data_IF_070862722016
#
_entry.id   IF_070862722016
#
_cell.length_a   1.000
_cell.length_b   1.000
_cell.length_c   1.000
_cell.angle_alpha   90.00
_cell.angle_beta   90.00
_cell.angle_gamma   90.00
#
_symmetry.space_group_name_H-M   'P 1'
#
loop_
_entity.id
_entity.type
_entity.pdbx_description
1 polymer ?
#
# COMPACT_ATOMS: atom_id res chain seq x y z
N UNK A 1 -3.06 9.24 -4.50
CA UNK A 1 -3.84 8.43 -4.92
C UNK A 1 -5.81 8.21 -5.29
N UNK A 2 -6.36 9.11 -4.37
CA UNK A 2 -7.72 9.79 -4.59
C UNK A 2 -7.81 10.55 -5.98
N UNK A 3 -7.01 10.99 -6.24
CA UNK A 3 -7.87 11.68 -7.76
C UNK A 3 -7.64 10.69 -8.65
N UNK A 4 -7.63 9.10 -8.85
CA UNK A 4 -7.50 8.38 -9.71
C UNK A 4 -8.17 7.84 -9.84
N UNK A 5 -9.16 7.88 -8.40
CA UNK A 5 -10.66 7.36 -8.90
C UNK A 5 -11.73 7.72 -9.88
N UNK A 6 -11.55 9.21 -10.03
CA UNK A 6 -12.26 9.56 -10.97
C UNK A 6 -11.98 9.30 -12.19
N UNK A 7 -10.87 9.08 -12.78
CA UNK A 7 -10.61 8.86 -14.05
C UNK A 7 -9.93 7.49 -15.03
N UNK A 8 -11.24 6.64 -14.92
CA UNK A 8 -10.73 5.31 -15.89
C UNK A 8 -9.90 4.76 -15.50
N UNK A 9 -9.20 4.55 -14.24
CA UNK A 9 -8.18 4.00 -13.73
C UNK A 9 -8.07 3.05 -13.96
N UNK A 10 -7.78 1.61 -14.73
CA UNK A 10 -7.72 0.25 -15.12
C UNK A 10 -6.53 -0.15 -14.23
N UNK A 11 -6.24 -0.72 -13.41
CA UNK A 11 -5.68 -1.92 -12.71
C UNK A 11 -5.33 -3.56 -13.08
N UNK A 12 -4.72 -4.14 -13.44
CA UNK A 12 -4.28 -5.24 -13.55
C UNK A 12 -3.28 -6.14 -12.67
N UNK A 13 -3.40 -7.05 -11.53
CA UNK A 13 -2.89 -7.89 -10.91
C UNK A 13 -2.56 -8.81 -11.27
N UNK A 14 -1.12 -9.76 -11.86
CA UNK A 14 -1.16 -11.06 -12.19
C UNK A 14 -0.36 -11.65 -10.75
N UNK A 15 -0.78 -12.16 -10.07
CA UNK A 15 0.22 -13.14 -9.20
C UNK A 15 0.17 -14.30 -9.41
N UNK A 16 1.63 -14.97 -9.49
CA UNK A 16 2.29 -16.00 -9.95
C UNK A 16 2.42 -17.14 -9.13
N UNK A 17 2.12 -18.14 -8.96
CA UNK A 17 2.55 -19.29 -7.82
C UNK A 17 4.19 -19.60 -7.62
N UNK A 18 5.20 -18.75 -8.51
CA UNK A 18 6.74 -19.23 -8.45
C UNK A 18 6.97 -17.96 -7.67
N UNK A 19 6.11 -16.96 -6.80
CA UNK A 19 6.80 -16.05 -5.58
C UNK A 19 6.78 -14.34 -6.60
N UNK A 20 5.90 -14.47 -7.71
CA UNK A 20 6.33 -13.62 -8.60
C UNK A 20 5.01 -12.52 -8.52
N UNK A 21 4.76 -11.16 -9.01
CA UNK A 21 3.65 -10.34 -9.00
C UNK A 21 3.96 -9.23 -10.75
N UNK A 22 2.94 -9.35 -11.28
CA UNK A 22 3.17 -8.21 -12.20
C UNK A 22 1.89 -7.00 -12.09
N UNK A 23 2.05 -5.92 -12.23
CA UNK A 23 0.42 -4.86 -11.86
C UNK A 23 1.23 -4.24 -13.00
N UNK A 24 -0.14 -4.03 -13.15
CA UNK A 24 -0.35 -2.90 -15.03
C UNK A 24 -0.92 -2.16 -14.43
N UNK A 25 -1.32 -0.74 -14.69
CA UNK A 25 -1.89 0.49 -14.05
C UNK A 25 -2.17 1.37 -15.64
N UNK A 26 -3.16 1.43 -15.75
CA UNK A 26 -3.50 2.48 -17.50
C UNK A 26 -4.68 3.50 -16.54
N UNK A 27 -4.29 4.61 -16.83
CA UNK A 27 -4.67 5.65 -16.57
C UNK A 27 -4.52 6.56 -18.30
N UNK A 28 -5.78 7.24 -18.79
CA UNK A 28 -5.68 8.38 -19.58
C UNK A 28 -5.37 8.09 -21.53
N UNK A 29 -4.78 6.62 -21.41
CA UNK A 29 -4.06 5.83 -22.72
C UNK A 29 -2.74 5.88 -22.04
N UNK A 30 -1.90 6.33 -20.94
CA UNK A 30 -0.79 6.22 -20.51
C UNK A 30 -0.97 4.56 -19.65
N UNK A 31 -0.13 3.79 -19.65
CA UNK A 31 0.15 2.44 -19.02
C UNK A 31 1.63 2.55 -18.35
N UNK A 32 1.28 1.78 -17.37
CA UNK A 32 2.85 1.68 -16.19
C UNK A 32 2.85 0.05 -15.95
N UNK A 33 3.72 -0.23 -15.81
CA UNK A 33 3.90 -2.22 -15.03
C UNK A 33 5.09 -1.96 -14.78
N UNK A 34 4.47 -2.82 -12.98
CA UNK A 34 5.76 -3.31 -12.51
C UNK A 34 5.68 -4.56 -11.85
N UNK A 35 7.34 -4.63 -11.68
CA UNK A 35 7.23 -6.19 -11.37
C UNK A 35 7.68 -6.56 -9.95
N UNK A 36 7.03 -7.98 -9.01
CA UNK A 36 7.76 -7.39 -7.52
C UNK A 36 7.85 -9.13 -7.32
N UNK A 37 8.17 -9.42 -5.84
CA UNK A 37 8.01 -10.38 -5.34
C UNK A 37 7.20 -10.47 -4.42
N UNK A 38 6.87 -11.84 -4.03
CA UNK A 38 5.73 -11.99 -2.68
C UNK A 38 5.82 -13.27 -2.35
N UNK A 39 5.16 -13.22 -0.93
CA UNK A 39 5.75 -14.41 -0.11
C UNK A 39 4.39 -14.22 0.94
N UNK A 40 3.99 -15.68 1.30
CA UNK A 40 2.88 -15.75 2.43
C UNK A 40 3.39 -15.64 3.89
N UNK A 41 3.69 -15.35 4.63
CA UNK A 41 4.14 -15.41 6.14
C UNK A 41 3.28 -16.19 7.01
N UNK A 42 3.57 -17.13 8.15
CA UNK A 42 3.12 -17.37 8.97
C UNK A 42 2.05 -17.19 9.30
N UNK A 43 1.26 -16.12 9.12
CA UNK A 43 0.43 -15.66 10.00
C UNK A 43 -0.62 -15.66 8.88
N UNK A 44 -0.36 -15.69 7.64
CA UNK A 44 -1.23 -15.99 6.57
C UNK A 44 -1.48 -14.39 5.59
N UNK A 45 -0.44 -13.23 6.52
CA UNK A 45 -0.37 -12.17 5.33
C UNK A 45 0.60 -11.84 4.17
N UNK A 46 0.68 -11.45 3.38
CA UNK A 46 0.98 -11.28 2.22
C UNK A 46 2.14 -10.35 2.45
N UNK A 47 3.44 -10.76 1.52
CA UNK A 47 4.81 -10.04 2.12
C UNK A 47 5.02 -9.41 0.65
N UNK A 48 4.68 -8.16 0.37
CA UNK A 48 5.06 -7.68 -1.29
C UNK A 48 6.71 -6.97 -1.17
N UNK A 49 7.11 -7.32 -1.51
CA UNK A 49 8.90 -6.66 -1.71
C UNK A 49 9.38 -6.19 -1.02
N UNK A 50 9.12 -7.01 0.63
CA UNK A 50 9.35 -7.28 2.36
C UNK A 50 8.06 -6.31 2.80
N UNK A 51 7.17 -5.48 2.24
CA UNK A 51 6.39 -4.81 3.00
C UNK A 51 5.26 -6.19 3.42
N UNK A 52 4.45 -5.85 4.10
CA UNK A 52 3.90 -7.04 5.03
C UNK A 52 2.04 -6.24 4.87
N UNK A 53 1.55 -6.79 4.39
CA UNK A 53 -0.10 -6.54 3.81
C UNK A 53 -1.29 -7.44 4.59
N UNK A 54 -1.83 -7.06 5.19
CA UNK A 54 -3.15 -7.60 5.82
C UNK A 54 -3.89 -7.74 4.63
N UNK A 55 -4.55 -8.92 4.28
CA UNK A 55 -5.10 -9.53 3.50
C UNK A 55 -6.60 -10.38 3.69
N UNK A 56 -7.57 -10.44 3.20
CA UNK A 56 -8.66 -11.17 3.38
C UNK A 56 -9.29 -11.57 2.08
N UNK A 57 -9.55 -12.83 1.74
CA UNK A 57 -10.07 -13.47 1.00
C UNK A 57 -11.46 -13.70 1.48
N UNK A 58 -12.31 -13.14 0.41
CA UNK A 58 -13.83 -13.59 0.01
C UNK A 58 -14.42 -15.07 0.30
N UNK A 59 -15.49 -15.37 0.53
CA UNK A 59 -15.99 -16.45 1.45
C UNK A 59 -16.04 -17.51 -0.49
N UNK A 60 -16.37 -16.57 -1.47
CA UNK A 60 -16.29 -17.04 -2.59
C UNK A 60 -15.11 -17.54 -3.59
N UNK A 61 -14.48 -17.19 -2.62
CA UNK A 61 -12.70 -16.82 -3.67
C UNK A 61 -12.53 -16.02 -4.87
N UNK A 62 -13.50 -15.27 -5.09
CA UNK A 62 -13.53 -14.36 -6.16
C UNK A 62 -12.97 -13.11 -5.97
N UNK A 63 -12.83 -12.40 -4.88
CA UNK A 63 -12.07 -11.29 -4.34
C UNK A 63 -11.35 -11.78 -3.55
N UNK A 64 -10.36 -10.80 -3.34
CA UNK A 64 -9.44 -10.62 -2.25
C UNK A 64 -9.30 -9.31 -1.50
N UNK A 65 -9.39 -8.60 -0.58
CA UNK A 65 -8.76 -7.32 -0.20
C UNK A 65 -7.16 -7.22 0.34
N UNK A 66 -6.22 -6.08 0.31
CA UNK A 66 -4.89 -5.91 0.86
C UNK A 66 -5.56 -4.23 1.65
N UNK A 67 -5.29 -4.91 2.98
CA UNK A 67 -4.82 -3.52 3.78
C UNK A 67 -3.48 -3.43 4.04
N UNK A 68 -3.04 -2.15 3.82
CA UNK A 68 -2.14 -1.22 4.17
C UNK A 68 -2.35 -0.17 5.08
N UNK A 69 -1.59 -0.22 6.64
CA UNK A 69 -1.48 0.22 7.45
C UNK A 69 -0.49 0.70 7.77
N UNK A 70 -0.23 2.39 8.02
CA UNK A 70 0.93 3.17 8.40
C UNK A 70 0.07 3.81 9.85
N UNK A 71 1.13 3.64 10.96
CA UNK A 71 0.91 4.68 12.15
C UNK A 71 1.22 5.58 11.62
N UNK A 72 0.73 6.60 12.31
CA UNK A 72 1.59 8.16 12.63
C UNK A 72 2.75 8.30 13.37
N UNK A 73 3.28 9.53 12.55
CA UNK A 73 4.75 8.82 12.78
C UNK A 73 5.41 10.66 11.91
N UNK A 74 6.40 10.93 13.05
CA UNK A 74 7.17 12.64 13.25
C UNK A 74 8.44 12.46 11.93
N UNK A 75 8.53 13.43 11.38
CA UNK A 75 9.72 13.43 10.22
C UNK A 75 10.65 14.36 10.38
N UNK A 76 11.44 14.18 10.15
CA UNK A 76 12.58 15.56 9.86
C UNK A 76 12.48 16.21 8.63
N UNK A 77 12.13 17.49 8.23
CA UNK A 77 11.96 18.04 6.88
C UNK A 77 13.25 18.57 6.48
N UNK A 78 13.95 18.05 6.57
CA UNK A 78 15.43 18.34 5.84
C UNK A 78 16.61 16.50 5.66
N UNK A 79 16.19 16.02 6.65
CA UNK A 79 16.38 14.88 6.73
C UNK A 79 15.66 13.40 6.13
N UNK A 80 14.31 14.16 6.50
CA UNK A 80 13.47 12.97 5.77
C UNK A 80 13.84 11.55 6.84
N UNK A 81 13.76 11.75 8.28
CA UNK A 81 14.30 10.29 8.88
C UNK A 81 12.93 10.87 9.85
N UNK A 82 12.77 9.45 10.62
CA UNK A 82 11.42 9.69 11.24
C UNK A 82 12.48 9.91 13.10
N UNK A 83 11.43 10.83 13.78
CA UNK A 83 12.27 11.20 14.91
C UNK A 83 11.53 10.41 16.06
N UNK A 84 11.45 10.69 16.95
CA UNK A 84 11.66 10.01 18.81
C UNK A 84 9.76 10.77 18.81
N UNK A 85 9.37 11.92 18.45
CA UNK A 85 7.97 12.65 18.53
C UNK A 85 7.07 11.60 18.27
N UNK A 86 5.74 11.37 19.29
CA UNK A 86 4.79 10.36 19.01
C UNK A 86 3.46 10.84 19.34
N UNK A 87 3.36 12.78 19.13
CA UNK A 87 2.48 13.04 19.16
C UNK A 87 2.47 14.87 18.03
N UNK A 88 1.39 15.01 17.70
CA UNK A 88 1.40 16.07 16.46
C UNK A 88 2.09 17.17 16.94
N UNK A 89 1.47 17.38 18.42
CA UNK A 89 1.96 18.74 18.88
C UNK A 89 3.21 19.00 19.22
N UNK A 90 4.22 17.76 19.78
CA UNK A 90 5.43 18.12 20.32
C UNK A 90 6.26 17.73 18.91
N UNK A 91 5.83 16.98 18.21
CA UNK A 91 6.38 17.32 16.44
C UNK A 91 6.19 18.70 15.96
N UNK A 92 5.34 19.02 15.78
CA UNK A 92 5.00 20.09 15.61
C UNK A 92 5.91 21.60 16.14
N UNK A 93 6.47 21.33 17.58
CA UNK A 93 6.40 22.38 18.14
C UNK A 93 8.03 22.48 17.65
N UNK A 94 8.49 21.13 17.94
CA UNK A 94 10.16 20.70 17.39
C UNK A 94 10.19 21.72 16.00
N UNK A 95 9.50 21.92 15.33
CA UNK A 95 10.28 22.24 13.81
C UNK A 95 9.91 21.02 12.48
N UNK A 96 9.06 19.78 12.87
CA UNK A 96 9.10 19.05 12.19
C UNK A 96 7.96 18.50 11.52
N UNK A 97 7.50 18.18 10.69
CA UNK A 97 6.18 17.12 9.77
C UNK A 97 5.71 16.21 10.43
N UNK A 98 4.24 16.61 10.83
CA UNK A 98 3.34 15.34 11.16
C UNK A 98 2.79 14.64 10.70
N UNK A 99 2.81 13.80 10.50
CA UNK A 99 1.89 12.58 9.11
C UNK A 99 1.17 11.52 10.29
N UNK A 100 -0.12 12.03 9.69
CA UNK A 100 -1.36 11.12 10.57
C UNK A 100 -1.15 9.89 10.29
N UNK A 101 -1.74 8.56 11.07
CA UNK A 101 -1.82 7.24 10.63
C UNK A 101 -2.86 7.30 9.69
N UNK A 102 -2.29 6.37 8.80
CA UNK A 102 -3.68 6.19 7.66
C UNK A 102 -3.64 4.77 7.15
N UNK A 103 -4.55 4.25 6.02
CA UNK A 103 -5.32 3.66 5.71
C UNK A 103 -5.67 3.06 4.53
N UNK A 104 -4.80 2.53 3.60
CA UNK A 104 -4.80 1.60 2.43
C UNK A 104 -5.95 0.71 1.98
N UNK A 105 -7.17 0.67 1.55
CA UNK A 105 -7.82 -0.34 1.52
C UNK A 105 -7.98 -0.79 0.36
N UNK A 106 -7.51 -1.74 -0.80
CA UNK A 106 -7.84 -2.30 -2.08
C UNK A 106 -8.84 -3.61 -1.68
N UNK A 107 -9.59 -3.65 -2.69
CA UNK A 107 -10.33 -4.98 -3.43
C UNK A 107 -9.97 -5.24 -4.70
N UNK A 108 -9.86 -6.66 -4.68
CA UNK A 108 -9.23 -7.44 -6.48
C UNK A 108 -10.28 -8.51 -6.49
N UNK A 109 -10.65 -8.29 -7.52
CA UNK A 109 -12.28 -9.24 -7.70
C UNK A 109 -11.63 -9.88 -9.45
N UNK A 110 -11.79 -11.02 -9.31
CA UNK A 110 -10.92 -11.86 -10.60
C UNK A 110 -12.46 -11.58 -11.45
N UNK A 111 -11.66 -11.27 -13.32
CA UNK A 111 -12.15 -11.08 -14.07
C UNK A 111 -12.24 -12.60 -14.79
#
# INVERSE_FOLDING_TARGET
>A
WAFAQAFGLEQTLTIDNDGTYEMTMSILGYTESETGTWSENDEGSLSVDGEDFSTTMAADGNSFSMTDQEDAYCEDPYTYEETSHTDSTSCQDAGNDWYEASCLYTEFTKQ
#
